data_IF_172136274798
#
_entry.id   IF_172136274798
#
_cell.length_a   1.000
_cell.length_b   1.000
_cell.length_c   1.000
_cell.angle_alpha   90.00
_cell.angle_beta   90.00
_cell.angle_gamma   90.00
#
_symmetry.space_group_name_H-M   'P 1'
#
loop_
_entity.id
_entity.type
_entity.pdbx_description
1 polymer ?
#
# COMPACT_ATOMS: atom_id res chain seq x y z
N UNK A 1 17.00 16.92 0.62
CA UNK A 1 15.67 17.93 1.67
C UNK A 1 14.60 17.05 0.76
N UNK A 2 13.24 17.10 1.62
CA UNK A 2 11.94 16.66 0.90
C UNK A 2 11.59 17.88 0.50
N UNK A 3 10.88 17.65 -0.86
CA UNK A 3 10.41 18.68 -1.70
C UNK A 3 9.15 19.28 -1.12
N UNK A 4 8.45 18.90 -0.07
CA UNK A 4 7.46 19.43 0.74
C UNK A 4 8.21 20.24 1.79
N UNK A 5 9.27 20.05 2.07
CA UNK A 5 9.80 21.51 2.95
C UNK A 5 9.97 23.20 2.18
N UNK A 6 9.58 22.91 1.13
CA UNK A 6 9.85 24.56 0.25
C UNK A 6 8.10 24.45 -0.55
N UNK A 7 7.21 24.97 0.67
CA UNK A 7 6.13 25.40 0.37
C UNK A 7 5.40 26.04 -0.45
N UNK A 8 6.85 26.99 -1.44
CA UNK A 8 6.76 28.00 -2.96
C UNK A 8 6.51 26.76 -4.28
N UNK A 9 6.85 25.64 -3.38
CA UNK A 9 6.97 24.95 -4.63
C UNK A 9 5.86 23.94 -4.72
N UNK A 10 4.70 23.35 -4.00
CA UNK A 10 4.08 22.91 -3.83
C UNK A 10 2.80 23.03 -4.80
N UNK A 11 1.89 21.86 -4.83
CA UNK A 11 0.99 21.73 -5.90
C UNK A 11 0.15 22.64 -5.94
N UNK A 12 -0.23 23.66 -4.86
CA UNK A 12 -1.22 24.78 -5.31
C UNK A 12 -0.48 25.91 -5.91
N UNK A 13 0.80 26.41 -6.38
CA UNK A 13 1.10 26.93 -6.91
C UNK A 13 1.29 26.64 -8.61
N UNK A 14 0.87 25.85 -9.08
CA UNK A 14 1.21 25.25 -10.12
C UNK A 14 -1.00 24.97 -10.94
N UNK A 15 -1.09 25.63 -11.65
CA UNK A 15 -2.26 25.82 -12.42
C UNK A 15 -2.69 24.08 -13.32
N UNK A 16 -1.54 23.41 -13.38
CA UNK A 16 -1.70 22.51 -14.18
C UNK A 16 -1.53 21.67 -13.17
N UNK A 17 -2.16 20.09 -13.17
CA UNK A 17 -1.82 19.11 -12.51
C UNK A 17 -1.66 18.12 -13.70
N UNK A 18 -0.08 17.43 -13.48
CA UNK A 18 0.09 15.66 -13.91
C UNK A 18 -0.07 14.76 -13.40
N UNK A 19 -0.90 14.29 -13.94
CA UNK A 19 -1.73 13.02 -13.22
C UNK A 19 -1.58 11.69 -14.19
N UNK A 20 -0.85 11.11 -13.73
CA UNK A 20 -0.31 9.81 -13.65
C UNK A 20 -0.99 8.80 -13.77
N UNK A 21 -0.83 7.56 -13.80
CA UNK A 21 -0.82 5.82 -13.53
C UNK A 21 -0.73 5.74 -12.45
N UNK A 22 -1.39 4.81 -11.57
CA UNK A 22 -0.74 4.67 -10.40
C UNK A 22 0.03 3.64 -10.00
N UNK A 23 -0.15 2.33 -11.33
CA UNK A 23 0.84 1.59 -12.11
C UNK A 23 2.21 2.07 -12.29
N UNK A 24 2.72 2.49 -11.87
CA UNK A 24 4.06 3.64 -12.46
C UNK A 24 4.55 3.68 -10.27
N UNK A 25 3.94 3.76 -10.00
CA UNK A 25 4.27 3.07 -8.19
C UNK A 25 4.16 2.33 -7.65
N UNK A 26 2.45 2.09 -6.81
CA UNK A 26 2.23 1.01 -5.94
C UNK A 26 1.09 0.36 -6.80
N UNK A 27 1.39 -0.52 -7.80
CA UNK A 27 0.09 -1.61 -8.90
C UNK A 27 -0.89 -1.83 -8.14
N UNK A 28 -1.43 -1.64 -6.89
CA UNK A 28 -2.64 -1.57 -6.63
C UNK A 28 -3.23 -0.80 -5.57
N UNK A 29 -4.47 -0.50 -5.10
CA UNK A 29 -5.27 0.99 -4.87
C UNK A 29 -5.17 0.40 -3.40
N UNK A 30 -4.49 0.35 -2.63
CA UNK A 30 -4.06 0.61 -1.49
C UNK A 30 -3.92 1.88 -0.74
N UNK A 31 -3.15 2.98 -1.51
CA UNK A 31 -3.10 3.78 -0.54
C UNK A 31 -4.54 4.96 -0.39
N UNK A 32 -5.58 4.91 -0.86
CA UNK A 32 -6.95 5.51 -0.85
C UNK A 32 -7.57 4.58 0.50
N UNK A 33 -7.18 3.13 0.75
CA UNK A 33 -7.36 2.01 1.99
C UNK A 33 -7.15 2.70 3.03
N UNK A 34 -5.70 2.15 3.48
CA UNK A 34 -4.87 2.59 4.09
C UNK A 34 -4.79 4.03 5.08
N UNK A 35 -6.14 4.99 4.38
CA UNK A 35 -6.13 6.13 5.01
C UNK A 35 -6.70 6.05 6.49
N UNK A 36 -6.22 6.78 7.52
CA UNK A 36 -6.22 6.64 9.25
C UNK A 36 -8.11 6.49 9.44
N UNK A 37 -8.62 7.25 8.66
CA UNK A 37 -10.37 7.95 8.59
C UNK A 37 -10.80 7.19 7.97
N UNK A 38 -10.75 5.41 7.93
CA UNK A 38 -11.24 4.55 7.03
C UNK A 38 -11.86 3.64 7.71
N UNK A 39 -10.82 3.59 8.97
CA UNK A 39 -11.17 2.82 9.75
C UNK A 39 -11.33 0.96 9.38
N UNK A 40 -10.63 0.65 8.47
CA UNK A 40 -10.82 -0.77 7.64
C UNK A 40 -10.14 -1.76 8.33
N UNK A 41 -11.15 -2.56 8.89
CA UNK A 41 -10.47 -3.46 9.49
C UNK A 41 -10.07 -5.07 8.78
N UNK A 42 -10.77 -4.95 7.19
CA UNK A 42 -10.20 -5.85 6.40
C UNK A 42 -9.96 -5.69 5.00
N UNK A 43 -8.73 -5.93 4.39
CA UNK A 43 -8.72 -5.76 3.11
C UNK A 43 -8.15 -7.07 2.16
N UNK A 44 -9.21 -6.92 1.37
CA UNK A 44 -9.45 -8.38 -0.25
C UNK A 44 -8.19 -7.66 -1.05
N UNK A 45 -6.82 -8.36 -1.22
CA UNK A 45 -5.87 -8.00 -2.19
C UNK A 45 -6.33 -8.72 -3.31
N UNK A 46 -6.86 -8.39 -4.23
CA UNK A 46 -6.69 -8.92 -5.19
C UNK A 46 -5.19 -8.64 -6.34
N UNK A 47 -4.28 -9.47 -6.61
CA UNK A 47 -3.26 -9.14 -7.36
C UNK A 47 -3.07 -9.74 -8.55
N UNK A 48 -3.07 -9.22 -9.79
CA UNK A 48 -3.36 -9.40 -11.21
C UNK A 48 -1.83 -9.03 -11.95
N UNK A 49 -0.93 -8.59 -10.94
CA UNK A 49 0.72 -8.50 -11.40
C UNK A 49 0.93 -10.09 -12.24
N UNK A 50 1.25 -10.23 -13.21
CA UNK A 50 2.03 -11.28 -14.27
C UNK A 50 3.77 -11.14 -13.80
N UNK A 51 4.01 -11.24 -12.11
CA UNK A 51 5.21 -10.80 -11.71
C UNK A 51 5.97 -12.34 -11.04
N UNK A 52 7.29 -12.80 -11.14
CA UNK A 52 7.65 -13.58 -10.40
C UNK A 52 7.36 -13.88 -8.80
N UNK A 53 7.38 -12.60 -8.65
CA UNK A 53 7.53 -12.27 -7.16
C UNK A 53 6.02 -11.94 -7.30
N UNK A 54 4.89 -12.58 -6.87
CA UNK A 54 3.51 -12.69 -6.26
C UNK A 54 3.34 -11.22 -5.24
N UNK A 55 4.59 -11.58 -4.21
CA UNK A 55 3.85 -10.41 -3.46
C UNK A 55 4.70 -8.97 -3.34
N UNK A 56 5.66 -8.75 -4.35
CA UNK A 56 5.96 -7.51 -4.45
C UNK A 56 5.22 -6.55 -4.28
N UNK A 57 3.84 -6.24 -4.85
CA UNK A 57 3.21 -4.85 -4.50
C UNK A 57 2.48 -4.88 -3.09
N UNK A 58 1.98 -6.00 -2.50
CA UNK A 58 2.02 -5.65 -1.14
C UNK A 58 3.02 -5.81 -0.36
N UNK A 59 4.05 -5.99 -0.54
CA UNK A 59 5.56 -5.19 0.31
C UNK A 59 6.12 -4.09 -0.22
N UNK A 60 5.86 -3.67 -1.14
CA UNK A 60 5.73 -2.06 -1.77
C UNK A 60 4.79 -1.13 -0.82
N UNK A 61 3.27 -1.50 -0.85
CA UNK A 61 2.48 -1.42 0.10
C UNK A 61 2.81 -1.01 1.35
N UNK A 62 3.73 -2.24 2.30
CA UNK A 62 3.86 -1.97 3.39
C UNK A 62 4.92 -1.15 3.63
N UNK A 63 5.93 -1.04 2.77
CA UNK A 63 7.09 0.24 2.65
C UNK A 63 6.51 1.29 2.63
N UNK A 64 5.57 1.72 2.30
CA UNK A 64 4.68 3.10 1.93
C UNK A 64 4.14 3.73 2.97
N UNK A 65 3.29 2.28 3.81
CA UNK A 65 2.62 2.57 5.13
C UNK A 65 3.74 3.08 6.60
N UNK A 66 4.95 2.06 5.91
CA UNK A 66 5.82 2.02 6.98
C UNK A 66 7.21 3.39 7.39
N UNK A 67 6.97 4.29 6.00
CA UNK A 67 7.76 5.41 6.00
C UNK A 67 6.64 6.51 6.43
N UNK A 68 4.88 6.31 5.74
CA UNK A 68 4.15 7.10 6.93
C UNK A 68 3.72 7.08 7.59
N UNK A 69 4.04 6.16 8.99
CA UNK A 69 3.68 5.92 9.86
C UNK A 69 2.41 4.87 9.97
N UNK A 70 1.81 4.50 9.04
CA UNK A 70 0.13 4.15 8.74
C UNK A 70 -0.01 2.63 9.04
N UNK A 71 -0.41 2.26 10.25
CA UNK A 71 -0.78 0.72 10.66
C UNK A 71 -0.81 -0.10 9.20
N UNK A 72 0.02 -1.45 9.55
CA UNK A 72 0.00 -2.23 7.83
C UNK A 72 0.33 -3.79 8.80
N UNK A 73 0.42 -4.85 8.31
CA UNK A 73 0.83 -6.17 8.85
C UNK A 73 2.07 -6.45 8.27
N UNK A 74 2.72 -7.29 8.68
CA UNK A 74 4.12 -7.50 8.40
C UNK A 74 4.07 -8.73 6.97
N UNK A 75 4.48 -8.64 6.12
CA UNK A 75 4.22 -8.97 4.89
C UNK A 75 5.38 -10.81 5.08
N UNK A 76 5.38 -11.37 5.63
CA UNK A 76 6.47 -12.55 5.93
C UNK A 76 5.92 -13.75 5.31
N UNK A 77 6.55 -14.59 4.53
CA UNK A 77 6.79 -15.41 3.50
C UNK A 77 6.41 -17.08 4.30
N UNK A 78 5.40 -17.42 4.59
CA UNK A 78 4.65 -19.18 5.10
C UNK A 78 4.02 -19.23 3.63
N UNK A 79 4.61 -20.78 3.39
CA UNK A 79 3.43 -21.57 2.61
C UNK A 79 2.43 -21.36 2.57
N UNK A 80 1.51 -20.99 1.63
CA UNK A 80 0.36 -21.16 1.07
C UNK A 80 -0.70 -20.08 2.66
N UNK A 81 -0.51 -19.15 2.67
CA UNK A 81 -1.11 -18.40 3.58
C UNK A 81 -0.97 -17.47 3.46
N UNK A 82 -1.87 -16.35 2.39
CA UNK A 82 -1.90 -15.56 2.46
C UNK A 82 -3.12 -14.10 3.64
N UNK A 83 -3.09 -14.46 5.05
CA UNK A 83 -3.36 -13.61 5.51
C UNK A 83 -2.03 -13.37 6.46
N UNK A 84 -2.24 -11.82 6.43
CA UNK A 84 -1.40 -10.66 7.26
C UNK A 84 -2.13 -10.50 8.18
N UNK A 85 -1.81 -10.41 9.31
CA UNK A 85 -2.56 -9.71 10.62
C UNK A 85 -1.14 -9.44 11.34
N UNK A 86 -1.36 -8.14 12.23
CA UNK A 86 -0.22 -7.81 12.98
C UNK A 86 -1.30 -8.06 14.52
N UNK A 87 -0.75 -8.92 15.47
CA UNK A 87 -1.21 -9.85 16.34
C UNK A 87 -1.10 -8.27 17.60
N UNK A 88 0.28 -7.80 17.65
CA UNK A 88 0.31 -6.77 18.04
C UNK A 88 -0.42 -5.38 18.47
N UNK A 89 -0.82 -5.48 17.13
CA UNK A 89 -1.53 -3.99 16.82
C UNK A 89 -2.56 -3.79 16.29
N UNK A 90 -3.99 -4.08 17.08
CA UNK A 90 -5.02 -4.13 16.37
C UNK A 90 -5.91 -3.00 15.43
N UNK A 91 -4.72 -1.71 15.38
CA UNK A 91 -5.75 -1.21 14.49
C UNK A 91 -4.63 -0.98 12.94
N UNK A 92 -3.99 -2.37 12.67
CA UNK A 92 -3.67 -2.85 11.20
C UNK A 92 -4.60 -3.74 10.93
N UNK A 93 -5.24 -3.02 9.56
CA UNK A 93 -5.99 -4.25 8.49
C UNK A 93 -5.71 -5.43 8.60
N UNK A 94 -6.30 -6.61 8.51
CA UNK A 94 -6.31 -8.21 8.45
C UNK A 94 -6.22 -8.21 6.61
N UNK A 95 -5.08 -8.65 6.13
CA UNK A 95 -4.79 -8.57 4.53
C UNK A 95 -5.33 -9.86 3.83
N UNK A 96 -5.87 -10.25 3.35
CA UNK A 96 -6.57 -11.13 2.55
C UNK A 96 -5.97 -11.27 1.19
N UNK A 97 -5.04 -12.29 0.48
CA UNK A 97 -4.03 -11.81 -0.54
C UNK A 97 -3.84 -12.62 -1.75
N UNK A 98 -4.51 -12.64 -2.38
CA UNK A 98 -5.10 -12.95 -3.61
C UNK A 98 -4.46 -13.62 -4.91
N UNK A 99 -2.97 -14.15 -4.80
CA UNK A 99 -2.28 -14.12 -6.46
C UNK A 99 -2.45 -13.81 -7.81
N UNK A 100 -2.52 -13.98 -8.60
CA UNK A 100 -2.59 -14.59 -10.22
C UNK A 100 -2.03 -15.73 -9.89
N UNK A 101 -2.73 -16.84 -9.97
CA UNK A 101 -2.29 -18.45 -9.84
C UNK A 101 -3.30 -19.32 -10.81
N UNK A 102 -2.99 -20.31 -11.13
CA UNK A 102 -3.53 -21.02 -12.24
C UNK A 102 -3.72 -22.55 -11.11
#
# INVERSE_FOLDING_TARGET
THPDAYPNSMTPADPVLSMVDAGFAVNAGFPPLVRSHRHVDVILSLNYSWQPDQFKVIKQTQEYCSDRKIPFPKIDFKKEVYVFEDKDNPEAPIVLHFPLVN
#
